data_IF_755961968614
#
_entry.id   IF_755961968614
#
_cell.length_a   1.000
_cell.length_b   1.000
_cell.length_c   1.000
_cell.angle_alpha   90.00
_cell.angle_beta   90.00
_cell.angle_gamma   90.00
#
_symmetry.space_group_name_H-M   'P 1'
#
loop_
_entity.id
_entity.type
_entity.pdbx_description
1 polymer ?
#
# COMPACT_ATOMS: atom_id res chain seq x y z
N UNK A 1 -11.63 -16.06 -41.82
CA UNK A 1 -11.34 -16.13 -40.43
C UNK A 1 -9.74 -15.42 -40.78
N UNK A 2 -9.73 -13.85 -40.28
CA UNK A 2 -8.74 -12.91 -40.75
C UNK A 2 -7.48 -13.44 -40.63
N UNK A 3 -6.30 -13.67 -41.36
CA UNK A 3 -4.91 -14.20 -40.91
C UNK A 3 -4.34 -12.57 -40.00
N UNK A 4 -4.39 -11.72 -39.83
CA UNK A 4 -4.10 -11.00 -38.94
C UNK A 4 -4.53 -11.04 -37.53
N UNK A 5 -5.22 -11.56 -37.05
CA UNK A 5 -6.05 -11.99 -36.07
C UNK A 5 -5.50 -13.10 -34.98
N UNK A 6 -5.35 -14.23 -36.33
CA UNK A 6 -4.10 -15.32 -35.34
C UNK A 6 -2.94 -14.81 -34.89
N UNK A 7 -1.89 -13.99 -36.25
CA UNK A 7 -0.81 -13.90 -35.90
C UNK A 7 -1.19 -12.44 -34.58
N UNK A 8 -2.11 -11.73 -34.27
CA UNK A 8 -1.77 -11.08 -32.90
C UNK A 8 -2.19 -11.89 -31.49
N UNK A 9 -3.20 -13.04 -31.83
CA UNK A 9 -3.32 -14.22 -30.52
C UNK A 9 -2.02 -15.10 -30.35
N UNK A 10 -1.28 -15.00 -31.47
CA UNK A 10 0.07 -15.51 -30.94
C UNK A 10 1.31 -14.91 -30.70
N UNK A 11 1.07 -13.58 -30.94
CA UNK A 11 2.20 -13.02 -30.58
C UNK A 11 1.81 -12.48 -28.84
N UNK A 12 0.51 -12.37 -28.72
CA UNK A 12 0.11 -12.23 -27.07
C UNK A 12 0.19 -13.66 -26.11
N UNK A 13 0.08 -14.30 -27.01
CA UNK A 13 0.12 -15.54 -26.02
C UNK A 13 1.90 -15.96 -25.64
N UNK A 14 2.44 -15.67 -26.88
CA UNK A 14 4.04 -15.93 -26.95
C UNK A 14 4.73 -14.92 -25.66
N UNK A 15 3.68 -13.47 -25.45
CA UNK A 15 4.42 -12.61 -24.49
C UNK A 15 4.29 -12.92 -23.26
N UNK A 16 2.87 -13.53 -23.23
CA UNK A 16 2.29 -14.05 -21.52
C UNK A 16 3.23 -15.46 -21.35
N UNK A 17 3.38 -16.28 -22.12
CA UNK A 17 3.95 -17.32 -22.01
C UNK A 17 6.05 -17.00 -21.50
N UNK A 18 6.54 -15.84 -21.87
CA UNK A 18 7.96 -15.41 -21.28
C UNK A 18 7.79 -14.90 -20.10
N UNK A 19 6.56 -14.21 -20.23
CA UNK A 19 6.49 -13.35 -18.85
C UNK A 19 6.30 -14.66 -17.71
N UNK A 20 5.51 -15.14 -17.41
CA UNK A 20 5.56 -16.43 -17.00
C UNK A 20 6.52 -17.22 -16.66
N UNK A 21 7.38 -17.46 -18.13
CA UNK A 21 8.71 -18.40 -18.12
C UNK A 21 9.85 -17.47 -16.59
N UNK A 22 9.85 -15.88 -16.79
CA UNK A 22 10.62 -15.13 -16.23
C UNK A 22 9.92 -15.07 -14.65
N UNK A 23 8.87 -15.62 -14.59
CA UNK A 23 8.53 -15.13 -12.98
C UNK A 23 8.49 -16.67 -12.60
N UNK A 24 8.32 -17.38 -13.35
CA UNK A 24 9.13 -18.86 -12.08
C UNK A 24 10.38 -18.99 -11.90
N UNK A 25 11.25 -18.35 -13.28
CA UNK A 25 12.60 -18.68 -12.96
C UNK A 25 12.93 -17.45 -11.71
N UNK A 26 12.45 -16.51 -11.58
CA UNK A 26 12.71 -15.00 -10.87
C UNK A 26 12.65 -15.73 -9.48
N UNK A 27 11.19 -16.31 -8.90
CA UNK A 27 11.17 -17.33 -8.21
C UNK A 27 11.73 -18.07 -7.53
N UNK A 28 12.47 -19.10 -8.66
CA UNK A 28 13.45 -20.18 -8.55
C UNK A 28 14.94 -19.14 -7.88
N UNK A 29 14.91 -18.47 -8.88
CA UNK A 29 16.15 -17.67 -8.49
C UNK A 29 16.08 -17.06 -6.86
N UNK A 30 14.84 -16.67 -6.26
CA UNK A 30 14.56 -15.67 -5.07
C UNK A 30 15.21 -17.17 -4.01
N UNK A 31 14.20 -18.17 -4.02
CA UNK A 31 14.26 -19.20 -3.63
C UNK A 31 15.82 -19.80 -3.21
N UNK A 32 16.30 -20.35 -3.68
CA UNK A 32 18.01 -20.49 -3.88
C UNK A 32 18.53 -19.32 -3.46
N UNK A 33 18.44 -17.92 -3.04
CA UNK A 33 18.74 -17.06 -2.47
C UNK A 33 18.51 -16.68 -1.06
N UNK A 34 17.32 -17.08 -0.74
CA UNK A 34 16.70 -16.77 0.66
C UNK A 34 17.65 -18.08 1.55
N UNK A 35 17.81 -19.94 0.74
CA UNK A 35 18.13 -20.82 1.00
C UNK A 35 19.94 -20.69 1.20
N UNK A 36 20.42 -19.78 0.34
CA UNK A 36 21.76 -19.75 0.57
C UNK A 36 22.29 -18.73 2.00
N UNK A 37 21.42 -17.14 1.62
CA UNK A 37 21.16 -16.77 3.06
C UNK A 37 21.08 -17.06 4.49
N UNK A 38 20.60 -18.01 4.58
CA UNK A 38 20.70 -18.37 5.68
C UNK A 38 21.55 -20.00 5.67
N UNK A 39 22.49 -19.66 4.87
CA UNK A 39 23.66 -21.04 4.84
C UNK A 39 22.70 -22.46 4.84
N UNK A 40 21.80 -22.34 4.13
CA UNK A 40 21.13 -23.49 3.97
C UNK A 40 21.98 -24.46 3.11
N UNK A 41 22.00 -24.00 1.60
CA UNK A 41 22.77 -24.64 0.66
C UNK A 41 23.74 -23.43 0.18
N UNK A 42 24.86 -23.81 -0.56
CA UNK A 42 26.27 -22.74 -0.64
C UNK A 42 26.19 -22.54 -2.42
N UNK A 43 25.54 -21.62 -2.69
CA UNK A 43 25.23 -21.36 -4.42
C UNK A 43 26.35 -20.57 -4.82
N UNK A 44 27.49 -21.24 -5.82
CA UNK A 44 27.96 -20.95 -7.05
C UNK A 44 27.28 -19.95 -7.27
N UNK A 45 27.16 -18.40 -6.88
CA UNK A 45 26.54 -17.63 -8.23
C UNK A 45 27.14 -16.85 -9.47
N UNK A 46 28.91 -17.18 -9.47
CA UNK A 46 29.66 -16.87 -10.70
C UNK A 46 29.40 -18.26 -11.53
N UNK A 47 29.01 -19.09 -11.47
CA UNK A 47 28.45 -20.19 -12.61
C UNK A 47 27.03 -20.25 -12.90
N UNK A 48 26.17 -19.82 -11.85
CA UNK A 48 24.23 -19.80 -11.82
C UNK A 48 24.48 -18.59 -13.15
N UNK A 49 25.19 -17.26 -13.17
CA UNK A 49 25.07 -16.16 -14.04
C UNK A 49 26.08 -16.52 -15.82
N UNK A 50 26.50 -17.22 -15.82
CA UNK A 50 27.26 -17.87 -17.17
C UNK A 50 26.52 -17.69 -18.00
N UNK A 51 25.62 -18.32 -17.64
CA UNK A 51 24.60 -18.50 -19.51
C UNK A 51 23.79 -17.84 -19.71
N UNK A 52 23.97 -16.36 -19.38
CA UNK A 52 23.03 -15.27 -19.87
C UNK A 52 23.67 -14.16 -19.74
N UNK A 53 23.87 -13.22 -20.43
CA UNK A 53 24.10 -11.66 -20.72
C UNK A 53 23.40 -10.31 -20.09
N UNK A 54 22.75 -11.17 -19.08
CA UNK A 54 21.73 -11.08 -18.25
C UNK A 54 22.15 -10.32 -16.87
N UNK A 55 23.24 -10.24 -16.51
CA UNK A 55 24.12 -9.79 -14.81
C UNK A 55 23.80 -8.18 -14.94
N UNK A 56 23.39 -7.55 -15.93
CA UNK A 56 22.92 -6.16 -15.76
C UNK A 56 21.44 -6.10 -15.61
N UNK A 57 20.82 -6.88 -16.12
CA UNK A 57 19.36 -6.62 -16.26
C UNK A 57 18.25 -7.45 -15.10
N UNK A 58 19.02 -8.78 -14.43
CA UNK A 58 18.61 -9.08 -13.02
C UNK A 58 19.54 -8.43 -12.02
N UNK A 59 20.51 -8.00 -12.29
CA UNK A 59 21.19 -7.55 -11.27
C UNK A 59 20.53 -6.39 -10.95
N UNK A 60 19.65 -5.00 -11.74
CA UNK A 60 19.01 -4.16 -11.91
C UNK A 60 17.65 -4.46 -11.33
N UNK A 61 16.84 -5.65 -11.77
CA UNK A 61 15.63 -6.52 -11.74
C UNK A 61 15.33 -6.50 -10.07
N UNK A 62 16.33 -7.36 -9.48
CA UNK A 62 16.81 -7.50 -8.37
C UNK A 62 16.70 -6.69 -7.34
N UNK A 63 17.73 -6.06 -7.55
CA UNK A 63 17.67 -4.40 -6.76
C UNK A 63 16.39 -3.58 -6.52
N UNK A 64 15.70 -3.23 -7.78
CA UNK A 64 14.58 -2.61 -7.69
C UNK A 64 13.67 -3.67 -6.85
N UNK A 65 13.29 -5.04 -6.89
CA UNK A 65 12.99 -5.74 -5.87
C UNK A 65 12.99 -5.68 -4.56
N UNK A 66 14.02 -5.79 -4.20
CA UNK A 66 14.72 -5.15 -2.81
C UNK A 66 14.20 -4.24 -2.60
N UNK A 67 14.52 -2.95 -3.05
CA UNK A 67 14.25 -1.73 -2.65
C UNK A 67 12.77 -1.37 -2.76
N UNK A 68 12.00 -2.22 -3.89
CA UNK A 68 9.96 -1.86 -3.32
C UNK A 68 9.76 -2.85 -2.22
N UNK A 69 10.75 -3.96 -2.04
CA UNK A 69 10.32 -4.88 -0.38
C UNK A 69 10.61 -3.62 0.42
N UNK A 70 11.54 -3.41 0.91
CA UNK A 70 12.25 -2.50 2.12
C UNK A 70 11.25 -1.26 1.62
N UNK A 71 11.04 -0.60 0.53
CA UNK A 71 9.74 0.41 0.91
C UNK A 71 8.36 0.03 1.36
N UNK A 72 8.21 -1.15 0.77
CA UNK A 72 6.69 -1.42 1.19
C UNK A 72 7.11 -1.45 3.18
N UNK A 73 8.21 -2.59 3.49
CA UNK A 73 8.09 -2.53 5.05
C UNK A 73 8.10 -0.96 5.82
N UNK A 74 9.20 -0.37 5.45
CA UNK A 74 9.38 1.18 5.19
C UNK A 74 7.63 1.71 5.49
N UNK A 75 7.07 1.79 4.60
CA UNK A 75 5.22 2.52 4.58
C UNK A 75 4.92 1.51 5.63
N UNK A 76 4.73 0.52 5.74
CA UNK A 76 4.11 -0.40 7.05
C UNK A 76 4.15 -0.19 8.04
N UNK A 77 5.57 0.46 8.53
CA UNK A 77 6.41 0.25 10.14
C UNK A 77 5.90 2.23 9.91
N UNK A 78 6.02 2.72 9.36
CA UNK A 78 5.41 4.22 9.54
C UNK A 78 3.45 4.52 9.31
N UNK A 79 3.12 3.52 8.39
CA UNK A 79 1.60 3.24 8.81
C UNK A 79 1.17 3.21 10.09
N UNK A 80 1.60 2.40 10.98
CA UNK A 80 1.49 1.75 12.22
C UNK A 80 1.59 2.87 13.29
N UNK A 81 3.20 3.44 13.11
CA UNK A 81 3.25 4.14 13.94
C UNK A 81 2.30 5.39 13.98
N UNK A 82 2.31 5.96 12.77
CA UNK A 82 1.09 7.21 12.41
C UNK A 82 -0.27 6.87 12.98
N UNK A 83 -0.64 5.55 12.63
CA UNK A 83 -1.64 5.22 13.46
C UNK A 83 -1.84 4.86 15.19
N UNK A 84 -0.39 4.53 15.81
CA UNK A 84 -0.82 5.21 17.09
C UNK A 84 -0.66 6.78 17.84
N UNK A 85 -0.41 7.49 17.21
CA UNK A 85 -0.30 8.79 16.82
C UNK A 85 -1.74 9.79 16.83
N UNK A 86 -2.49 8.81 15.37
CA UNK A 86 -3.98 9.19 15.48
C UNK A 86 -4.75 9.08 16.64
N UNK A 87 -4.29 8.11 17.54
CA UNK A 87 -4.80 7.25 18.70
C UNK A 87 -4.28 8.14 20.21
N UNK A 88 -3.62 8.82 19.96
CA UNK A 88 -3.22 9.23 21.18
C UNK A 88 -3.88 10.75 20.94
N UNK A 89 -3.86 11.59 20.01
CA UNK A 89 -4.31 12.81 19.43
C UNK A 89 -6.03 12.69 19.35
N UNK A 90 -6.40 11.82 19.13
CA UNK A 90 -8.10 11.42 19.05
C UNK A 90 -8.31 11.23 20.95
N UNK A 91 -7.39 10.71 21.67
CA UNK A 91 -7.17 10.13 23.41
C UNK A 91 -7.43 11.98 24.17
N UNK A 92 -6.61 12.47 23.70
CA UNK A 92 -6.67 14.04 23.98
C UNK A 92 -7.79 15.03 23.67
N UNK A 93 -8.67 14.42 22.60
CA UNK A 93 -9.26 15.55 22.27
C UNK A 93 -10.66 14.51 23.31
N UNK A 94 -10.53 13.62 23.89
CA UNK A 94 -11.61 12.98 25.28
C UNK A 94 -12.26 11.92 24.00
N UNK A 95 -11.67 11.09 22.73
CA UNK A 95 -12.46 9.72 22.22
C UNK A 95 -11.62 8.77 23.30
N UNK A 96 -12.61 8.00 23.37
CA UNK A 96 -12.43 6.48 23.67
C UNK A 96 -11.91 5.79 22.59
N UNK A 97 -10.36 6.03 22.52
CA UNK A 97 -9.82 5.43 21.03
C UNK A 97 -8.82 3.82 21.46
N UNK A 98 -9.42 3.29 20.78
CA UNK A 98 -8.19 1.57 21.39
C UNK A 98 -7.70 1.24 19.54
N UNK A 99 -6.84 0.63 19.61
CA UNK A 99 -6.10 -0.40 18.30
C UNK A 99 -6.97 -1.45 18.46
N UNK A 100 -7.57 -1.81 17.71
CA UNK A 100 -8.45 -3.10 16.70
C UNK A 100 -7.71 -4.33 16.68
N UNK A 101 -6.72 -4.50 15.12
CA UNK A 101 -5.56 -5.45 15.46
C UNK A 101 -5.05 -4.81 13.90
N UNK A 102 -4.06 -5.38 13.91
CA UNK A 102 -2.78 -4.68 13.20
C UNK A 102 -2.68 -6.03 12.74
N UNK A 103 -2.93 -6.20 11.28
CA UNK A 103 -3.14 -7.46 10.37
C UNK A 103 -2.00 -6.87 9.06
N UNK A 104 -0.71 -7.25 8.83
CA UNK A 104 -0.09 -7.29 7.68
C UNK A 104 -1.03 -7.31 6.21
N UNK A 105 -1.26 -8.84 6.66
CA UNK A 105 -2.36 -9.75 5.38
C UNK A 105 -3.77 -9.16 5.09
N UNK A 106 -4.46 -8.08 6.13
CA UNK A 106 -6.09 -7.70 5.68
C UNK A 106 -5.92 -6.48 6.29
N UNK A 107 -6.83 -5.87 5.18
CA UNK A 107 -6.89 -4.12 5.21
C UNK A 107 -8.13 -4.16 6.37
N UNK A 108 -7.95 -4.49 7.38
CA UNK A 108 -8.44 -4.21 9.11
C UNK A 108 -8.27 -2.73 9.51
N UNK A 109 -9.56 -2.09 9.56
CA UNK A 109 -10.01 -0.80 10.64
C UNK A 109 -8.63 -1.11 11.93
N UNK A 110 -8.51 0.21 11.84
CA UNK A 110 -7.48 -0.01 12.76
C UNK A 110 -7.80 0.47 14.19
N UNK A 111 -8.95 1.01 14.25
CA UNK A 111 -9.29 1.83 15.40
C UNK A 111 -10.42 1.28 15.65
N UNK A 112 -11.10 0.96 17.26
CA UNK A 112 -12.46 1.17 18.14
C UNK A 112 -12.13 2.76 18.73
N UNK A 113 -13.12 3.38 18.60
CA UNK A 113 -13.36 4.58 18.62
C UNK A 113 -14.84 4.87 19.13
N UNK A 114 -14.64 4.96 20.50
CA UNK A 114 -16.38 5.09 21.02
C UNK A 114 -17.20 3.78 20.76
N UNK A 115 -16.35 2.28 20.87
CA UNK A 115 -17.33 1.66 20.58
C UNK A 115 -17.59 1.50 19.18
N UNK A 116 -16.95 2.22 18.21
CA UNK A 116 -17.05 1.93 16.47
C UNK A 116 -15.58 1.59 15.85
N UNK A 117 -15.59 1.26 14.47
CA UNK A 117 -14.84 1.00 13.58
C UNK A 117 -14.53 1.92 13.07
N UNK A 118 -13.12 2.22 13.17
CA UNK A 118 -12.72 3.26 12.25
C UNK A 118 -11.51 2.36 11.30
N UNK A 119 -11.30 3.16 9.95
CA UNK A 119 -10.43 2.64 9.23
C UNK A 119 -9.56 4.08 9.51
N UNK A 120 -7.87 3.89 9.74
CA UNK A 120 -7.15 4.88 9.00
C UNK A 120 -6.44 5.16 8.11
N UNK A 121 -6.66 6.05 7.41
CA UNK A 121 -6.09 6.57 6.40
C UNK A 121 -4.97 7.79 6.19
N UNK A 122 -3.88 7.41 6.29
CA UNK A 122 -2.35 8.24 6.34
C UNK A 122 -1.88 8.45 5.32
N UNK A 123 -2.48 9.82 4.38
CA UNK A 123 -1.82 9.91 2.85
C UNK A 123 -0.28 10.77 3.07
N UNK A 124 0.56 9.78 3.28
CA UNK A 124 2.02 10.03 3.13
C UNK A 124 2.47 11.25 2.18
N UNK A 125 3.04 12.13 2.26
CA UNK A 125 3.50 13.38 1.34
C UNK A 125 2.77 13.49 0.50
N UNK A 126 1.01 13.34 0.88
CA UNK A 126 0.39 14.11 -0.02
C UNK A 126 0.58 15.63 -0.70
N UNK A 127 0.67 16.27 -1.49
CA UNK A 127 1.32 17.55 -1.90
C UNK A 127 -0.31 18.32 -2.28
N UNK A 128 -1.54 17.61 -2.78
CA UNK A 128 -2.65 18.45 -2.79
C UNK A 128 -3.53 16.65 -2.55
N UNK A 129 -4.75 17.82 -2.65
CA UNK A 129 -5.96 16.90 -2.29
C UNK A 129 -6.34 15.42 -2.59
N UNK A 130 -6.08 15.47 -4.38
CA UNK A 130 -6.53 14.35 -5.42
C UNK A 130 -5.44 13.34 -4.33
N UNK A 131 -4.07 13.62 -4.21
CA UNK A 131 -3.39 12.64 -3.87
C UNK A 131 -3.54 11.83 -2.87
N UNK A 132 -4.17 13.33 -1.26
CA UNK A 132 -4.65 12.40 -0.68
C UNK A 132 -6.21 12.05 -0.67
N UNK A 133 -7.14 12.01 -1.22
CA UNK A 133 -7.94 11.06 -1.50
C UNK A 133 -7.72 9.76 -2.28
N UNK A 134 -6.48 9.76 -2.98
CA UNK A 134 -6.18 8.68 -3.96
C UNK A 134 -6.16 7.12 -2.80
N UNK A 135 -5.99 7.24 -1.88
CA UNK A 135 -5.98 5.83 -1.35
C UNK A 135 -7.05 5.24 -0.61
N UNK A 136 -8.52 6.12 -0.32
CA UNK A 136 -9.58 6.76 -0.20
C UNK A 136 -10.27 5.60 -0.71
N UNK A 137 -10.29 5.37 -2.49
CA UNK A 137 -10.71 4.52 -2.57
C UNK A 137 -10.96 3.03 -2.82
N UNK A 138 -9.59 3.31 -2.14
CA UNK A 138 -9.48 1.44 -2.08
C UNK A 138 -10.11 1.17 -1.14
N UNK A 139 -9.98 1.55 -0.30
CA UNK A 139 -10.65 1.04 1.15
C UNK A 139 -12.39 1.18 1.04
N UNK A 140 -12.86 2.32 0.63
CA UNK A 140 -13.87 1.86 0.66
C UNK A 140 -14.29 1.14 -0.40
N UNK A 141 -13.80 0.50 -1.80
CA UNK A 141 -14.23 -0.40 -2.69
C UNK A 141 -14.23 -1.87 -1.53
N UNK A 142 -13.54 -2.06 -0.59
CA UNK A 142 -12.47 -3.20 -0.16
C UNK A 142 -13.45 -3.56 1.43
N UNK A 143 -14.10 -2.27 2.31
CA UNK A 143 -14.59 -2.65 3.44
C UNK A 143 -15.79 -2.12 3.64
N UNK A 144 -16.36 -2.97 4.25
CA UNK A 144 -18.00 -2.67 4.46
C UNK A 144 -17.57 -1.72 5.43
N UNK A 145 -16.98 -1.36 6.44
CA UNK A 145 -17.12 -0.02 7.15
C UNK A 145 -16.34 0.93 6.72
N UNK A 146 -17.60 1.96 6.85
CA UNK A 146 -17.67 3.22 6.46
C UNK A 146 -17.44 4.76 7.41
N UNK A 147 -17.21 4.13 8.56
CA UNK A 147 -16.24 5.16 9.44
C UNK A 147 -14.81 5.33 9.26
N UNK A 148 -13.95 6.24 8.92
CA UNK A 148 -12.76 6.51 8.48
C UNK A 148 -12.40 7.82 9.41
N UNK A 149 -11.19 7.86 9.78
CA UNK A 149 -9.77 8.72 10.33
C UNK A 149 -9.04 9.14 9.52
N UNK A 150 -8.78 10.31 8.99
CA UNK A 150 -8.04 10.70 7.96
C UNK A 150 -7.24 11.34 8.75
N UNK A 151 -5.33 10.89 9.08
CA UNK A 151 -4.41 12.19 9.55
C UNK A 151 -3.41 12.95 8.49
N UNK A 152 -3.53 14.00 8.64
CA UNK A 152 -2.92 14.83 7.48
C UNK A 152 -1.72 15.21 8.33
N UNK A 153 -0.59 15.06 9.41
CA UNK A 153 0.14 15.54 9.86
C UNK A 153 1.71 15.72 9.19
N UNK A 154 1.69 14.64 7.90
CA UNK A 154 2.40 14.64 7.03
C UNK A 154 2.15 15.16 5.71
N UNK A 155 1.07 15.29 5.63
CA UNK A 155 0.23 16.25 4.20
C UNK A 155 0.63 17.68 4.19
N UNK A 156 0.26 18.48 3.23
CA UNK A 156 0.54 19.25 3.11
C UNK A 156 -0.06 20.00 2.08
N UNK A 157 -2.20 19.67 2.70
CA UNK A 157 -2.74 19.77 2.21
C UNK A 157 -4.25 21.01 2.56
N UNK A 158 -4.34 21.87 1.73
CA UNK A 158 -6.00 22.59 2.15
C UNK A 158 -7.09 21.43 2.87
N UNK A 159 -7.06 21.83 3.88
CA UNK A 159 -8.00 21.57 4.88
C UNK A 159 -9.71 21.29 4.19
N UNK A 160 -9.69 22.92 3.55
CA UNK A 160 -11.09 23.23 3.56
C UNK A 160 -11.81 22.85 1.98
N UNK A 161 -10.50 22.94 1.17
CA UNK A 161 -10.64 22.06 0.00
C UNK A 161 -10.61 20.64 -0.09
N UNK A 162 -10.02 19.70 0.96
CA UNK A 162 -10.21 18.39 1.32
C UNK A 162 -11.78 17.97 1.66
N UNK A 163 -12.34 19.11 2.96
CA UNK A 163 -13.45 18.40 3.11
C UNK A 163 -14.98 18.78 1.91
N UNK A 164 -13.91 20.22 1.50
CA UNK A 164 -15.96 20.24 0.12
C UNK A 164 -15.45 18.69 -0.66
N UNK A 165 -14.32 18.52 -1.15
CA UNK A 165 -13.70 17.12 -1.84
C UNK A 165 -14.47 15.77 -1.75
N UNK A 166 -14.09 15.44 -0.01
CA UNK A 166 -14.68 14.70 0.81
C UNK A 166 -16.01 14.31 0.85
N UNK A 167 -16.94 15.76 1.16
CA UNK A 167 -18.31 15.72 1.11
C UNK A 167 -18.66 14.96 -0.54
N UNK A 168 -18.47 16.13 -1.27
CA UNK A 168 -18.76 15.68 -2.73
C UNK A 168 -18.48 14.49 -3.39
N UNK A 169 -17.24 13.96 -2.93
CA UNK A 169 -17.27 12.45 -3.14
C UNK A 169 -17.79 11.17 -2.37
N UNK A 170 -17.76 11.65 -1.61
CA UNK A 170 -17.77 10.39 -0.70
C UNK A 170 -19.18 10.90 0.60
N UNK A 171 -19.77 11.36 0.41
CA UNK A 171 -20.91 11.98 1.35
C UNK A 171 -21.92 10.44 1.38
N UNK A 172 -21.85 9.83 0.26
CA UNK A 172 -23.11 8.81 0.44
C UNK A 172 -22.28 7.17 0.95
N UNK A 173 -21.12 7.45 0.80
CA UNK A 173 -20.24 6.03 0.89
C UNK A 173 -19.35 5.96 2.27
N UNK A 174 -19.64 7.02 3.31
CA UNK A 174 -18.75 7.25 4.67
C UNK A 174 -19.33 8.26 5.43
N UNK A 175 -19.81 7.07 6.49
CA UNK A 175 -20.89 7.63 7.42
C UNK A 175 -20.20 8.70 8.38
N UNK A 176 -19.30 8.20 9.17
CA UNK A 176 -17.97 9.23 9.90
C UNK A 176 -16.90 9.61 9.34
N UNK A 177 -16.05 10.60 9.61
CA UNK A 177 -14.70 10.84 8.75
C UNK A 177 -14.50 12.30 10.48
N UNK A 178 -13.49 11.55 10.75
CA UNK A 178 -12.28 12.64 11.38
C UNK A 178 -11.14 12.87 10.80
N UNK A 179 -11.32 14.20 10.93
CA UNK A 179 -9.50 14.57 10.11
C UNK A 179 -9.06 14.82 10.89
N UNK A 180 -7.83 14.48 11.11
CA UNK A 180 -6.55 15.57 12.38
C UNK A 180 -5.49 15.90 11.15
N UNK A 181 -5.64 17.34 11.53
CA UNK A 181 -5.10 18.22 10.83
C UNK A 181 -3.60 18.37 11.28
N UNK A 182 -2.44 19.08 10.20
CA UNK A 182 -1.22 19.21 10.44
C UNK A 182 -1.08 19.36 12.11
N UNK A 183 -1.51 20.08 12.85
CA UNK A 183 -1.42 20.75 14.10
C UNK A 183 -1.97 20.13 15.04
N UNK A 184 -2.78 18.59 15.01
CA UNK A 184 -3.49 17.86 15.71
C UNK A 184 -4.31 18.19 16.12
N UNK A 185 -5.11 19.08 15.33
CA UNK A 185 -6.74 19.99 15.96
C UNK A 185 -7.59 18.53 15.09
N UNK A 186 -9.12 17.85 15.64
CA UNK A 186 -9.58 16.99 15.44
C UNK A 186 -10.57 17.79 14.98
N UNK A 187 -11.06 17.29 13.43
CA UNK A 187 -12.46 17.91 12.53
C UNK A 187 -13.15 16.74 12.26
N UNK A 188 -14.47 16.92 13.24
CA UNK A 188 -15.52 15.76 12.31
C UNK A 188 -16.38 16.16 11.65
N UNK A 189 -16.39 15.57 10.54
CA UNK A 189 -17.44 16.02 9.66
C UNK A 189 -18.32 14.97 9.25
N UNK A 190 -19.48 15.15 9.06
CA UNK A 190 -21.08 14.50 9.81
C UNK A 190 -21.14 13.98 11.38
#
# INVERSE_FOLDING_TARGET
MNKNCMLYFFFLFFTLLIRSLIALFGAYIFTFFVLDLINYINVDWNKLFILFPLKKLIGGSFVMGITAWLWSIHKYRKSITRGKESLEILSQHGYKAEINDISPLITIPFYQINGELFHNHYPLTARDVSFALGGLKKIIKKSEIKNIVINLVDASVDINKLKKQLLNKYSDKLDKILIIDKSGNVISLK
#
